data_IF_761690223670
#
_entry.id   IF_761690223670
#
_cell.length_a   1.000
_cell.length_b   1.000
_cell.length_c   1.000
_cell.angle_alpha   90.00
_cell.angle_beta   90.00
_cell.angle_gamma   90.00
#
_symmetry.space_group_name_H-M   'P 1'
#
loop_
_entity.id
_entity.type
_entity.pdbx_description
1 polymer ?
#
# COMPACT_ATOMS: atom_id res chain seq x y z
N UNK A 1 16.41 33.23 6.10
CA UNK A 1 15.90 33.05 4.88
C UNK A 1 14.72 32.95 4.50
N UNK A 2 13.65 32.66 5.13
CA UNK A 2 12.13 32.62 4.65
C UNK A 2 11.80 33.80 5.49
N UNK A 3 12.21 34.43 6.75
CA UNK A 3 11.32 35.68 6.83
C UNK A 3 11.22 36.94 5.95
N UNK A 4 12.09 36.97 4.71
CA UNK A 4 11.80 37.56 3.43
C UNK A 4 11.43 37.22 2.18
N UNK A 5 10.89 36.37 2.63
CA UNK A 5 9.71 35.77 1.50
C UNK A 5 8.58 36.08 1.60
N UNK A 6 7.53 36.68 0.48
CA UNK A 6 6.31 37.02 0.89
C UNK A 6 5.33 35.71 1.21
N UNK A 7 4.54 36.12 1.53
CA UNK A 7 3.73 35.41 2.77
C UNK A 7 3.14 34.19 1.57
N UNK A 8 3.16 34.46 0.47
CA UNK A 8 1.80 33.85 -0.25
C UNK A 8 3.22 32.42 -0.96
N UNK A 9 4.60 33.22 -1.05
CA UNK A 9 4.98 31.90 -1.99
C UNK A 9 5.65 31.51 -0.57
N UNK A 10 5.44 31.48 0.97
CA UNK A 10 5.55 30.38 2.12
C UNK A 10 4.86 29.05 2.15
N UNK A 11 2.98 30.24 1.45
CA UNK A 11 2.37 28.93 1.45
C UNK A 11 2.45 28.10 0.25
N UNK A 12 2.62 28.72 -0.76
CA UNK A 12 2.81 28.12 -1.79
C UNK A 12 3.75 26.99 -1.66
N UNK A 13 4.77 26.87 -1.49
CA UNK A 13 6.09 26.22 -0.86
C UNK A 13 6.06 24.84 0.16
N UNK A 14 4.93 25.60 1.27
CA UNK A 14 4.72 24.79 2.29
C UNK A 14 3.09 23.86 1.72
N UNK A 15 2.60 24.07 1.33
CA UNK A 15 1.52 23.07 1.15
C UNK A 15 2.03 22.03 -0.76
N UNK A 16 2.57 23.14 -1.70
CA UNK A 16 3.33 22.03 -2.54
C UNK A 16 3.69 20.90 -1.93
N UNK A 17 4.94 21.41 -1.31
CA UNK A 17 6.00 20.10 -0.60
C UNK A 17 4.97 19.18 0.01
N UNK A 18 3.94 19.60 0.77
CA UNK A 18 2.71 18.65 1.32
C UNK A 18 1.88 17.62 0.16
N UNK A 19 1.80 18.52 -0.70
CA UNK A 19 1.07 18.17 -1.94
C UNK A 19 2.09 16.52 -2.29
N UNK A 20 3.33 17.13 -2.58
CA UNK A 20 4.24 16.48 -3.02
C UNK A 20 4.52 15.13 -2.38
N UNK A 21 4.58 15.32 -1.03
CA UNK A 21 4.48 14.26 -0.24
C UNK A 21 3.20 13.33 -0.49
N UNK A 22 2.39 13.64 -0.25
CA UNK A 22 1.19 13.23 -0.08
C UNK A 22 1.13 12.29 -1.43
N UNK A 23 1.70 12.80 -2.62
CA UNK A 23 1.42 11.66 -3.78
C UNK A 23 2.50 11.25 -4.06
N UNK A 24 3.84 11.36 -3.30
CA UNK A 24 4.80 10.29 -3.21
C UNK A 24 4.26 8.83 -2.48
N UNK A 25 3.79 9.07 -1.21
CA UNK A 25 2.90 8.58 -0.44
C UNK A 25 1.85 7.46 -1.53
N UNK A 26 0.71 8.29 -2.30
CA UNK A 26 0.18 7.28 -3.04
C UNK A 26 0.43 6.26 -3.96
N UNK A 27 1.43 7.25 -4.72
CA UNK A 27 2.77 6.48 -5.85
C UNK A 27 3.04 5.19 -5.22
N UNK A 28 3.61 5.66 -4.12
CA UNK A 28 4.25 4.02 -3.37
C UNK A 28 3.53 2.82 -2.93
N UNK A 29 2.21 3.46 -2.41
CA UNK A 29 1.10 2.59 -1.99
C UNK A 29 0.44 1.38 -2.93
N UNK A 30 0.39 2.55 -4.19
CA UNK A 30 0.02 2.00 -5.49
C UNK A 30 0.61 0.80 -5.86
N UNK A 31 2.04 1.21 -6.01
CA UNK A 31 3.09 0.20 -6.49
C UNK A 31 2.88 -0.88 -5.96
N UNK A 32 3.07 -0.80 -4.63
CA UNK A 32 3.15 -2.02 -3.41
C UNK A 32 1.52 -2.79 -3.55
N UNK A 33 0.86 -2.11 -4.11
CA UNK A 33 -0.77 -2.86 -3.75
C UNK A 33 -0.63 -3.93 -5.30
N UNK A 34 -0.08 -3.30 -5.87
CA UNK A 34 0.24 -4.05 -7.31
C UNK A 34 1.30 -5.42 -7.09
N UNK A 35 2.20 -5.04 -6.44
CA UNK A 35 3.21 -6.20 -5.64
C UNK A 35 2.55 -7.48 -5.27
N UNK A 36 1.64 -6.61 -4.17
CA UNK A 36 0.62 -8.23 -3.58
C UNK A 36 -0.07 -8.68 -4.48
N UNK A 37 -0.85 -8.19 -5.65
CA UNK A 37 -1.73 -8.52 -6.00
C UNK A 37 -1.40 -9.55 -6.72
N UNK A 38 -0.26 -9.39 -7.47
CA UNK A 38 0.48 -10.20 -8.64
C UNK A 38 1.36 -11.51 -7.36
N UNK A 39 1.65 -11.04 -6.35
CA UNK A 39 1.55 -12.96 -5.77
C UNK A 39 0.50 -13.44 -5.46
N UNK A 40 -0.37 -13.34 -4.73
CA UNK A 40 -1.70 -13.55 -4.67
C UNK A 40 -2.36 -14.05 -6.22
N UNK A 41 -2.74 -13.09 -6.95
CA UNK A 41 -2.74 -14.11 -8.25
C UNK A 41 -1.64 -15.22 -8.26
N UNK A 42 -0.35 -15.71 -8.39
CA UNK A 42 0.28 -16.83 -8.38
C UNK A 42 -0.18 -17.59 -7.75
N UNK A 43 -0.29 -16.91 -6.28
CA UNK A 43 -0.92 -18.43 -5.19
C UNK A 43 -2.04 -19.12 -6.01
N UNK A 44 -3.32 -17.98 -6.05
CA UNK A 44 -4.83 -18.50 -6.07
C UNK A 44 -4.62 -18.84 -7.98
N UNK A 45 -4.30 -18.68 -8.74
CA UNK A 45 -4.34 -18.92 -10.27
C UNK A 45 -3.54 -19.75 -10.69
N UNK A 46 -2.35 -19.69 -9.81
CA UNK A 46 -1.09 -20.86 -10.45
C UNK A 46 -0.87 -21.92 -9.50
N UNK A 47 -0.89 -21.76 -8.04
CA UNK A 47 -0.21 -22.80 -7.30
C UNK A 47 -1.19 -23.53 -6.55
N UNK A 48 -2.23 -22.92 -6.27
CA UNK A 48 -3.71 -23.63 -6.03
C UNK A 48 -4.52 -24.64 -6.81
N UNK A 49 -4.11 -24.46 -8.02
CA UNK A 49 -4.91 -25.32 -8.97
C UNK A 49 -4.05 -26.44 -9.45
N UNK A 50 -2.35 -26.53 -9.35
CA UNK A 50 -1.57 -27.75 -9.58
C UNK A 50 -1.92 -28.28 -8.20
N UNK A 51 -2.13 -28.22 -6.88
CA UNK A 51 -2.11 -28.92 -6.04
C UNK A 51 -3.19 -29.48 -6.27
N UNK A 52 -4.70 -29.02 -6.38
CA UNK A 52 -6.03 -29.03 -6.70
C UNK A 52 -6.46 -30.76 -7.49
N UNK A 53 -5.33 -30.22 -8.81
CA UNK A 53 -5.17 -30.99 -9.55
C UNK A 53 -4.91 -32.27 -9.33
N UNK A 54 -3.31 -31.87 -8.37
CA UNK A 54 -2.66 -33.64 -8.06
C UNK A 54 -3.42 -34.33 -6.84
N UNK A 55 -4.47 -33.83 -6.49
CA UNK A 55 -4.81 -34.41 -5.25
C UNK A 55 -6.39 -34.68 -6.16
N UNK A 56 -6.80 -34.23 -6.86
CA UNK A 56 -7.98 -34.91 -8.00
C UNK A 56 -7.52 -36.04 -8.71
N UNK A 57 -6.25 -36.48 -9.13
CA UNK A 57 -5.52 -37.09 -9.97
C UNK A 57 -5.35 -38.64 -8.41
N UNK A 58 -5.09 -38.04 -7.62
CA UNK A 58 -5.13 -39.58 -6.30
C UNK A 58 -6.44 -39.88 -6.17
N UNK A 59 -7.73 -38.96 -6.28
CA UNK A 59 -9.01 -39.54 -6.21
C UNK A 59 -9.34 -40.62 -7.25
N UNK A 60 -8.94 -40.23 -8.27
CA UNK A 60 -8.60 -41.33 -9.49
C UNK A 60 -8.02 -42.63 -9.46
N UNK A 61 -6.62 -42.35 -8.55
CA UNK A 61 -5.72 -43.56 -8.65
C UNK A 61 -6.82 -44.48 -7.66
N UNK A 62 -7.24 -44.00 -6.47
CA UNK A 62 -8.12 -44.50 -5.56
C UNK A 62 -9.67 -45.33 -6.62
N UNK A 63 -10.30 -44.55 -7.03
CA UNK A 63 -11.13 -44.89 -7.83
C UNK A 63 -11.04 -45.94 -8.85
N UNK A 64 -9.66 -45.99 -9.53
CA UNK A 64 -9.34 -47.15 -10.12
C UNK A 64 -9.46 -48.40 -9.23
N UNK A 65 -8.46 -48.34 -7.95
CA UNK A 65 -7.75 -49.57 -7.23
C UNK A 65 -9.09 -49.80 -6.72
N UNK A 66 -10.25 -49.20 -6.20
CA UNK A 66 -11.50 -49.54 -5.71
C UNK A 66 -12.06 -50.63 -7.01
N UNK A 67 -12.18 -50.23 -8.15
CA UNK A 67 -12.88 -50.50 -9.21
C UNK A 67 -12.39 -52.08 -9.70
N UNK A 68 -11.38 -52.24 -9.65
CA UNK A 68 -10.00 -53.45 -10.03
C UNK A 68 -10.96 -54.39 -8.88
N UNK A 69 -10.57 -54.16 -7.34
CA UNK A 69 -11.04 -55.05 -6.62
C UNK A 69 -12.18 -55.34 -6.05
N UNK A 70 -13.30 -54.32 -6.97
CA UNK A 70 -14.56 -54.79 -6.67
C UNK A 70 -14.87 -55.76 -8.23
N UNK A 71 -14.28 -55.78 -9.19
CA UNK A 71 -14.57 -56.23 -10.22
C UNK A 71 -13.80 -57.81 -9.99
N UNK A 72 -12.76 -57.89 -8.85
CA UNK A 72 -12.76 -59.05 -8.46
C UNK A 72 -13.74 -59.80 -7.69
N UNK A 73 -14.51 -59.39 -6.94
CA UNK A 73 -15.69 -59.93 -5.73
C UNK A 73 -17.00 -60.13 -6.27
N UNK A 74 -17.36 -59.16 -6.99
CA UNK A 74 -18.46 -59.58 -7.91
C UNK A 74 -18.77 -60.81 -8.33
N UNK A 75 -19.86 -60.77 -8.66
CA UNK A 75 -20.76 -62.75 -9.28
C UNK A 75 -20.50 -62.98 -10.45
N UNK A 76 -21.07 -62.34 -11.68
CA UNK A 76 -21.72 -62.21 -12.80
C UNK A 76 -20.12 -61.03 -13.36
N UNK A 77 -19.95 -61.61 -14.96
CA UNK A 77 -19.21 -61.30 -15.56
C UNK A 77 -19.90 -59.93 -16.09
N UNK A 78 -20.90 -59.40 -16.06
CA UNK A 78 -21.67 -57.77 -16.42
C UNK A 78 -20.93 -57.08 -15.53
N UNK A 79 -20.91 -57.49 -13.92
CA UNK A 79 -20.99 -56.37 -12.64
C UNK A 79 -19.90 -56.26 -12.99
N UNK A 80 -18.68 -57.13 -13.36
CA UNK A 80 -17.11 -57.00 -13.17
C UNK A 80 -17.09 -55.97 -14.81
N UNK A 81 -17.75 -56.14 -15.87
CA UNK A 81 -17.72 -55.29 -16.71
C UNK A 81 -17.51 -53.68 -16.35
N UNK A 82 -18.88 -53.37 -15.79
CA UNK A 82 -19.47 -52.56 -14.84
C UNK A 82 -18.35 -51.68 -14.11
N UNK A 83 -17.43 -52.54 -13.51
CA UNK A 83 -16.65 -51.84 -12.74
C UNK A 83 -14.86 -51.57 -13.73
N UNK A 84 -14.95 -52.41 -14.85
CA UNK A 84 -13.81 -52.01 -15.65
C UNK A 84 -14.26 -50.85 -16.63
N UNK A 85 -14.96 -50.72 -16.68
CA UNK A 85 -15.85 -49.04 -17.43
C UNK A 85 -15.54 -48.11 -16.80
N UNK A 86 -15.86 -48.01 -15.26
CA UNK A 86 -15.39 -47.41 -14.61
C UNK A 86 -14.46 -46.77 -13.96
N UNK A 87 -13.37 -48.09 -13.89
CA UNK A 87 -12.08 -47.68 -14.08
C UNK A 87 -11.60 -47.28 -15.43
N UNK A 88 -11.58 -47.49 -16.39
CA UNK A 88 -11.35 -46.61 -17.64
C UNK A 88 -12.08 -45.20 -17.72
N UNK A 89 -13.14 -44.94 -17.17
CA UNK A 89 -13.16 -43.49 -17.14
C UNK A 89 -12.60 -42.64 -16.16
N UNK A 90 -12.22 -43.75 -15.03
CA UNK A 90 -11.05 -42.96 -13.84
C UNK A 90 -9.68 -42.26 -14.28
N UNK A 91 -9.66 -43.33 -15.58
CA UNK A 91 -8.27 -43.26 -15.89
C UNK A 91 -8.12 -42.58 -16.92
N UNK A 92 -9.31 -42.01 -17.41
CA UNK A 92 -9.39 -40.40 -18.67
C UNK A 92 -9.88 -39.68 -18.04
N UNK A 93 -9.91 -39.35 -17.11
CA UNK A 93 -10.58 -38.09 -15.93
C UNK A 93 -8.95 -37.83 -15.46
N UNK A 94 -7.98 -39.21 -15.28
CA UNK A 94 -6.92 -38.71 -14.46
C UNK A 94 -6.04 -38.22 -15.52
N UNK A 95 -6.32 -38.72 -17.14
CA UNK A 95 -5.47 -38.37 -17.74
C UNK A 95 -5.37 -36.48 -18.48
N UNK A 96 -6.78 -36.63 -18.41
CA UNK A 96 -6.66 -35.07 -18.31
C UNK A 96 -6.14 -34.07 -17.51
N UNK A 97 -6.29 -34.25 -16.13
CA UNK A 97 -5.93 -33.90 -15.33
C UNK A 97 -4.17 -33.67 -15.14
N UNK A 98 -3.60 -34.64 -16.01
CA UNK A 98 -2.40 -34.82 -16.13
C UNK A 98 -1.93 -33.76 -17.17
N UNK A 99 -2.46 -33.45 -18.26
CA UNK A 99 -2.45 -32.80 -19.61
C UNK A 99 -2.72 -31.11 -18.91
N UNK A 100 -3.16 -31.00 -17.71
CA UNK A 100 -3.26 -29.92 -17.07
C UNK A 100 -2.08 -29.23 -16.26
N UNK A 101 -1.71 -30.16 -15.45
CA UNK A 101 -0.27 -30.09 -15.05
C UNK A 101 0.94 -30.31 -15.82
N UNK A 102 1.22 -30.61 -16.88
CA UNK A 102 2.10 -31.21 -17.53
C UNK A 102 1.81 -29.45 -18.63
N UNK A 103 0.96 -28.52 -18.58
CA UNK A 103 1.54 -27.20 -18.70
C UNK A 103 1.63 -26.01 -17.64
N UNK A 104 0.60 -26.63 -16.68
CA UNK A 104 1.05 -25.45 -15.61
C UNK A 104 2.41 -25.79 -14.64
N UNK A 105 3.02 -27.43 -14.94
CA UNK A 105 4.56 -27.17 -13.81
C UNK A 105 5.42 -26.53 -15.04
N UNK A 106 6.09 -25.59 -14.53
CA UNK A 106 7.00 -24.79 -15.64
C UNK A 106 8.84 -24.40 -14.65
N UNK A 107 8.23 -25.11 -13.27
CA UNK A 107 9.98 -25.33 -12.71
C UNK A 107 10.54 -26.76 -13.17
N UNK A 108 12.10 -26.46 -13.11
CA UNK A 108 12.58 -27.43 -13.16
C UNK A 108 12.58 -29.01 -12.13
N UNK A 109 12.20 -28.07 -11.22
CA UNK A 109 12.05 -29.50 -9.81
C UNK A 109 10.61 -29.94 -9.94
N UNK A 110 9.87 -28.86 -10.28
CA UNK A 110 8.46 -29.74 -10.51
C UNK A 110 8.79 -31.02 -11.36
N UNK A 111 9.00 -30.12 -12.62
CA UNK A 111 9.32 -31.03 -13.99
C UNK A 111 9.21 -32.65 -13.83
N UNK A 112 11.13 -32.52 -12.39
CA UNK A 112 11.06 -34.27 -12.46
C UNK A 112 10.29 -34.83 -11.74
N UNK A 113 9.40 -33.83 -10.64
CA UNK A 113 8.66 -34.81 -9.54
C UNK A 113 7.65 -35.31 -10.46
N UNK A 114 7.23 -34.49 -11.55
CA UNK A 114 5.69 -34.60 -12.36
C UNK A 114 6.66 -35.84 -13.51
N UNK A 115 7.19 -35.84 -13.79
CA UNK A 115 8.13 -37.41 -14.75
C UNK A 115 8.24 -38.34 -13.96
N UNK A 116 8.41 -38.29 -12.83
CA UNK A 116 8.29 -39.33 -11.72
C UNK A 116 6.54 -39.79 -11.85
N UNK A 117 6.03 -38.95 -11.39
CA UNK A 117 4.71 -39.35 -11.37
C UNK A 117 4.26 -40.25 -12.67
N UNK A 118 4.69 -39.55 -13.60
CA UNK A 118 4.28 -39.78 -15.34
C UNK A 118 4.79 -41.62 -15.42
N UNK A 119 5.76 -41.52 -15.00
CA UNK A 119 6.67 -42.92 -14.71
C UNK A 119 5.98 -44.06 -14.03
N UNK A 120 5.17 -43.93 -12.63
CA UNK A 120 4.72 -44.98 -11.88
C UNK A 120 3.67 -45.12 -12.34
N UNK A 121 3.03 -44.44 -12.45
CA UNK A 121 1.34 -44.39 -13.37
C UNK A 121 1.52 -45.16 -14.27
N UNK A 122 2.50 -45.17 -15.33
CA UNK A 122 2.86 -46.36 -16.37
C UNK A 122 2.92 -47.69 -15.90
N UNK A 123 3.77 -47.81 -15.29
CA UNK A 123 4.19 -48.73 -14.28
C UNK A 123 2.55 -49.42 -13.78
N UNK A 124 1.87 -48.55 -13.02
CA UNK A 124 0.41 -49.05 -12.57
C UNK A 124 -0.01 -49.48 -13.24
N UNK A 125 -0.55 -48.75 -14.08
CA UNK A 125 -1.46 -49.01 -15.49
C UNK A 125 -1.22 -50.19 -16.19
N UNK A 126 0.22 -50.59 -16.36
CA UNK A 126 0.53 -51.97 -16.89
C UNK A 126 0.26 -52.93 -16.06
N UNK A 127 0.62 -52.87 -14.68
CA UNK A 127 0.53 -53.83 -13.72
C UNK A 127 -1.42 -54.15 -13.52
N UNK A 128 -2.09 -53.15 -13.48
CA UNK A 128 -3.60 -53.27 -13.62
C UNK A 128 -4.45 -54.20 -15.04
N UNK A 129 -3.58 -53.67 -16.07
CA UNK A 129 -3.96 -53.96 -17.02
C UNK A 129 -3.55 -55.81 -17.09
N UNK A 130 -2.05 -56.01 -16.84
CA UNK A 130 -2.35 -57.66 -16.32
C UNK A 130 -3.37 -58.41 -15.72
N UNK A 131 -3.79 -57.59 -14.73
CA UNK A 131 -5.02 -58.03 -13.99
C UNK A 131 -6.10 -58.66 -14.86
N UNK A 132 -6.29 -57.21 -14.97
CA UNK A 132 -7.68 -57.70 -16.27
C UNK A 132 -7.48 -58.79 -17.16
N UNK A 133 -6.41 -58.33 -17.31
CA UNK A 133 -6.21 -60.10 -18.50
C UNK A 133 -5.88 -61.29 -18.03
N UNK A 134 -5.78 -61.53 -17.12
CA UNK A 134 -5.73 -62.72 -16.34
C UNK A 134 -7.25 -62.85 -15.41
N UNK A 135 -7.94 -61.47 -15.21
CA UNK A 135 -9.63 -62.19 -14.75
C UNK A 135 -10.14 -62.68 -15.55
N UNK A 136 -10.10 -61.93 -16.86
CA UNK A 136 -10.99 -62.18 -18.31
C UNK A 136 -10.49 -63.59 -18.90
N UNK A 137 -9.43 -64.14 -19.10
CA UNK A 137 -9.12 -65.36 -19.25
C UNK A 137 -9.37 -66.32 -18.44
N UNK A 138 -10.12 -66.54 -17.11
CA UNK A 138 -10.59 -67.45 -16.36
C UNK A 138 -9.65 -66.99 -14.87
N UNK A 139 -8.28 -66.89 -15.17
CA UNK A 139 -7.51 -67.41 -14.02
C UNK A 139 -7.21 -66.54 -13.01
N UNK A 140 -8.47 -66.20 -12.07
CA UNK A 140 -8.92 -65.14 -11.33
C UNK A 140 -7.82 -65.36 -9.77
N UNK A 141 -7.51 -66.66 -9.63
CA UNK A 141 -5.96 -66.62 -8.61
C UNK A 141 -4.95 -65.82 -8.41
N UNK A 142 -4.21 -66.29 -9.77
CA UNK A 142 -3.70 -65.42 -10.05
C UNK A 142 -3.75 -63.91 -10.56
N UNK A 143 -4.93 -63.55 -10.68
CA UNK A 143 -5.26 -62.06 -11.31
C UNK A 143 -5.33 -61.01 -9.12
N UNK A 144 -6.39 -62.22 -8.55
CA UNK A 144 -6.11 -61.83 -6.82
C UNK A 144 -4.46 -61.71 -6.57
N UNK A 145 -3.78 -62.71 -6.63
CA UNK A 145 -1.95 -62.43 -6.36
C UNK A 145 -1.17 -61.53 -6.32
N UNK A 146 -1.40 -61.46 -8.30
CA UNK A 146 -0.96 -60.22 -8.79
C UNK A 146 -1.44 -58.28 -8.48
N UNK A 147 -2.91 -58.96 -8.23
CA UNK A 147 -3.33 -57.51 -7.51
C UNK A 147 -2.93 -56.94 -5.93
N UNK A 148 -2.92 -57.91 -5.23
CA UNK A 148 -2.82 -58.06 -3.81
C UNK A 148 -0.53 -57.48 -3.57
N UNK A 149 0.21 -58.48 -4.39
CA UNK A 149 1.43 -58.64 -4.18
C UNK A 149 2.08 -57.46 -5.38
N UNK A 150 1.69 -56.91 -6.74
CA UNK A 150 2.33 -56.12 -7.17
C UNK A 150 1.86 -55.04 -7.56
N UNK A 151 0.21 -55.21 -7.60
CA UNK A 151 -0.52 -53.19 -7.86
C UNK A 151 -0.87 -52.96 -6.86
N UNK A 152 -0.95 -53.63 -5.51
CA UNK A 152 -0.48 -52.77 -4.39
C UNK A 152 0.67 -52.17 -4.55
N UNK A 153 1.42 -52.23 -4.75
CA UNK A 153 2.80 -51.73 -4.67
C UNK A 153 3.22 -50.70 -5.60
N UNK A 154 2.89 -50.90 -7.00
CA UNK A 154 3.26 -49.89 -7.86
C UNK A 154 2.19 -48.39 -7.70
N UNK A 155 0.67 -48.88 -6.69
CA UNK A 155 0.09 -48.09 -6.67
C UNK A 155 0.40 -47.47 -5.65
N UNK A 156 0.78 -47.98 -4.67
CA UNK A 156 1.48 -47.25 -3.58
C UNK A 156 2.69 -45.79 -3.55
N UNK A 157 3.42 -46.78 -4.70
CA UNK A 157 4.70 -45.84 -5.22
C UNK A 157 4.15 -44.75 -6.25
N UNK A 158 2.99 -44.93 -6.81
CA UNK A 158 2.52 -43.92 -7.89
C UNK A 158 1.65 -42.89 -6.79
N UNK A 159 0.69 -43.51 -5.95
CA UNK A 159 0.16 -42.27 -4.63
C UNK A 159 1.33 -41.05 -3.89
N UNK A 160 2.75 -41.83 -3.87
CA UNK A 160 3.80 -41.24 -2.86
C UNK A 160 4.36 -40.64 -4.37
N UNK A 161 4.72 -40.78 -5.53
CA UNK A 161 5.03 -39.44 -6.36
C UNK A 161 3.93 -38.72 -6.67
N UNK A 162 2.78 -38.87 -6.24
CA UNK A 162 1.79 -37.35 -6.76
C UNK A 162 1.69 -36.75 -5.01
N UNK A 163 2.06 -37.30 -4.02
CA UNK A 163 2.41 -36.42 -2.86
C UNK A 163 3.76 -35.36 -2.55
N UNK A 164 4.58 -35.88 -3.24
CA UNK A 164 5.68 -35.80 -3.18
C UNK A 164 5.70 -34.59 -4.10
N UNK A 165 5.01 -34.48 -5.12
CA UNK A 165 4.57 -33.20 -5.94
C UNK A 165 3.76 -32.51 -5.15
N UNK A 166 2.65 -32.88 -4.32
CA UNK A 166 1.71 -32.03 -3.96
C UNK A 166 2.63 -30.91 -3.00
N UNK A 167 3.25 -31.81 -1.82
CA UNK A 167 4.10 -31.15 -0.90
C UNK A 167 5.22 -30.27 -1.88
N UNK A 168 5.57 -30.26 -2.48
CA UNK A 168 6.86 -29.12 -3.26
C UNK A 168 5.56 -27.92 -3.90
N UNK A 169 4.67 -28.02 -4.63
CA UNK A 169 3.99 -27.62 -4.62
C UNK A 169 3.00 -26.42 -3.97
N UNK A 170 3.23 -27.31 -2.69
CA UNK A 170 2.41 -26.93 -1.20
C UNK A 170 3.28 -25.92 -0.80
N UNK A 171 4.79 -26.07 -0.43
CA UNK A 171 5.76 -25.33 -0.30
C UNK A 171 6.31 -24.35 -0.86
N UNK A 172 6.10 -24.13 -2.27
CA UNK A 172 6.18 -23.34 -3.51
C UNK A 172 4.82 -22.08 -2.74
N UNK A 173 4.13 -22.65 -2.43
CA UNK A 173 2.80 -21.76 -2.37
C UNK A 173 2.91 -20.79 -0.63
N UNK A 174 3.48 -21.91 0.20
CA UNK A 174 4.50 -21.37 1.40
C UNK A 174 4.66 -20.00 1.61
N UNK A 175 5.75 -20.64 0.60
CA UNK A 175 7.03 -19.34 -0.07
C UNK A 175 6.59 -18.06 -0.35
N UNK A 176 5.32 -17.89 -1.54
CA UNK A 176 5.02 -16.88 -2.38
C UNK A 176 3.96 -16.47 -0.96
N UNK A 177 3.75 -17.12 0.06
CA UNK A 177 2.50 -16.17 1.21
C UNK A 177 3.44 -15.80 2.23
N UNK A 178 4.42 -16.45 2.26
CA UNK A 178 5.32 -15.80 3.18
C UNK A 178 6.00 -14.09 2.96
N UNK A 179 6.47 -14.15 1.48
CA UNK A 179 7.10 -13.09 0.44
C UNK A 179 5.81 -12.30 0.70
N UNK A 180 4.77 -12.75 0.27
CA UNK A 180 3.62 -11.65 0.34
C UNK A 180 3.17 -10.95 1.91
N UNK A 181 3.22 -11.15 3.02
CA UNK A 181 2.93 -11.02 4.48
C UNK A 181 4.48 -10.18 4.34
N UNK A 182 5.66 -10.54 4.45
CA UNK A 182 6.91 -9.24 4.75
C UNK A 182 6.81 -8.63 3.78
N UNK A 183 6.28 -8.55 2.70
CA UNK A 183 5.65 -7.12 1.77
C UNK A 183 4.54 -6.21 2.12
N UNK A 184 3.76 -7.31 2.54
CA UNK A 184 2.57 -6.03 3.47
C UNK A 184 3.38 -5.42 4.50
N UNK A 185 3.73 -5.94 5.61
CA UNK A 185 4.50 -5.89 6.41
C UNK A 185 5.32 -4.66 6.48
N UNK A 186 6.08 -4.95 5.41
CA UNK A 186 7.53 -3.54 5.12
C UNK A 186 6.70 -2.67 4.50
N UNK A 187 5.84 -2.70 3.52
CA UNK A 187 4.60 -1.59 3.03
C UNK A 187 3.93 -0.48 4.40
N UNK A 188 3.49 -1.44 4.93
CA UNK A 188 2.73 -0.78 6.75
C UNK A 188 3.99 0.03 7.25
N UNK A 189 4.48 -0.25 7.59
CA UNK A 189 5.78 -0.02 8.48
C UNK A 189 6.31 1.37 7.74
N UNK A 190 6.76 1.35 6.04
CA UNK A 190 7.01 2.74 5.21
C UNK A 190 6.39 3.08 5.24
N UNK A 191 4.91 3.28 4.79
CA UNK A 191 3.65 4.21 4.86
C UNK A 191 3.00 5.21 6.18
N UNK A 192 3.33 4.36 7.37
CA UNK A 192 3.26 5.08 8.79
C UNK A 192 4.34 6.08 9.20
N UNK A 193 5.59 5.76 8.47
CA UNK A 193 7.18 6.06 8.75
C UNK A 193 6.52 7.95 7.86
N UNK A 194 6.47 7.50 6.69
CA UNK A 194 5.88 8.44 5.60
C UNK A 194 4.98 9.34 6.43
N UNK A 195 3.94 8.83 6.92
CA UNK A 195 2.73 9.79 7.11
C UNK A 195 3.10 9.89 8.57
N UNK A 196 3.86 10.05 9.45
CA UNK A 196 5.00 10.53 10.53
C UNK A 196 5.68 11.95 10.07
N UNK A 197 6.83 11.42 8.98
CA UNK A 197 7.34 12.45 8.42
C UNK A 197 6.54 13.99 7.79
N UNK A 198 5.72 13.48 7.01
CA UNK A 198 4.61 14.45 6.57
C UNK A 198 3.64 15.16 7.89
N UNK A 199 3.09 14.22 8.69
CA UNK A 199 3.00 15.05 9.50
C UNK A 199 3.74 16.01 10.70
N UNK A 200 4.71 15.59 11.03
CA UNK A 200 5.86 16.70 11.41
C UNK A 200 6.27 17.51 10.68
N UNK A 201 6.27 17.47 9.02
CA UNK A 201 6.52 18.58 8.16
C UNK A 201 5.32 19.75 8.51
N UNK A 202 4.16 19.12 8.39
CA UNK A 202 3.08 20.60 8.43
C UNK A 202 2.85 20.86 9.81
N UNK A 203 3.34 20.02 11.07
CA UNK A 203 3.17 20.75 12.14
C UNK A 203 3.86 21.96 12.41
N UNK A 204 5.64 21.54 11.87
CA UNK A 204 6.42 22.69 11.93
C UNK A 204 6.17 23.97 10.68
N UNK A 205 5.86 23.63 9.30
CA UNK A 205 5.01 24.78 8.33
C UNK A 205 4.25 25.31 9.14
N UNK A 206 2.59 24.65 9.31
CA UNK A 206 1.65 25.44 10.31
C UNK A 206 2.25 26.11 11.50
N UNK A 207 3.13 26.37 12.60
CA UNK A 207 3.66 26.63 13.74
C UNK A 207 4.81 27.79 12.90
N UNK A 208 5.47 27.65 12.13
CA UNK A 208 6.64 28.83 11.52
C UNK A 208 5.67 29.93 10.22
N UNK A 209 4.51 29.34 9.86
CA UNK A 209 3.60 30.26 9.00
C UNK A 209 2.78 31.22 10.17
N UNK A 210 1.91 30.26 10.77
CA UNK A 210 1.59 31.47 11.99
C UNK A 210 2.40 32.23 12.54
N UNK A 211 3.46 31.87 13.32
CA UNK A 211 3.93 32.81 14.15
C UNK A 211 4.71 34.00 12.92
N UNK A 212 4.78 33.50 11.92
CA UNK A 212 5.63 33.92 10.88
C UNK A 212 4.18 35.54 10.70
N UNK A 213 2.94 35.00 10.57
CA UNK A 213 1.98 36.17 10.20
C UNK A 213 1.55 36.82 11.14
N UNK A 214 0.83 35.84 12.73
CA UNK A 214 0.18 36.50 13.99
C UNK A 214 1.11 37.65 14.63
N UNK A 215 2.35 36.99 14.48
CA UNK A 215 3.43 37.84 15.45
C UNK A 215 3.38 39.41 14.80
N UNK A 216 3.50 39.85 13.88
CA UNK A 216 3.67 41.35 12.81
C UNK A 216 2.34 41.89 12.86
N UNK A 217 1.29 41.00 12.84
CA UNK A 217 -0.40 40.94 12.94
C UNK A 217 -0.70 41.69 14.62
N UNK A 218 -0.37 41.22 15.22
CA UNK A 218 -0.43 41.43 16.40
C UNK A 218 0.45 43.11 17.31
N UNK A 219 1.36 43.26 16.69
CA UNK A 219 2.32 44.32 16.56
C UNK A 219 1.08 45.61 15.90
N UNK A 220 0.97 45.23 14.80
CA UNK A 220 0.79 46.31 14.06
C UNK A 220 -0.98 46.66 15.10
N UNK A 221 -1.53 46.28 14.89
CA UNK A 221 -2.80 46.05 15.95
C UNK A 221 -2.68 46.91 17.71
N UNK A 222 -1.95 46.43 17.87
CA UNK A 222 -1.18 46.73 19.37
C UNK A 222 -1.11 48.41 18.94
N UNK A 223 -0.07 48.61 18.18
CA UNK A 223 1.01 50.13 17.69
C UNK A 223 -0.62 51.08 17.70
N UNK A 224 -1.05 50.12 16.16
CA UNK A 224 -2.60 51.20 16.31
C UNK A 224 -3.49 51.49 17.11
N UNK A 225 -3.28 50.56 18.32
CA UNK A 225 -4.20 51.32 19.73
C UNK A 225 -3.72 52.29 20.16
N UNK A 226 -2.32 52.12 20.60
CA UNK A 226 -1.39 52.96 21.46
C UNK A 226 -1.36 54.30 20.49
N UNK A 227 -1.57 53.96 19.40
CA UNK A 227 -1.27 55.77 18.36
C UNK A 227 -2.99 56.32 18.81
N UNK A 228 -4.07 55.69 18.48
CA UNK A 228 -5.48 55.54 18.97
C UNK A 228 -5.28 56.50 20.24
N UNK A 229 -4.88 56.16 21.20
CA UNK A 229 -4.54 57.03 22.35
C UNK A 229 -3.78 58.01 22.46
N UNK A 230 -2.88 58.65 21.48
CA UNK A 230 -1.98 59.56 21.07
C UNK A 230 -1.03 59.63 21.12
N UNK A 231 -0.41 58.21 21.72
CA UNK A 231 1.26 57.72 21.38
C UNK A 231 1.96 57.96 20.33
N UNK A 232 2.40 58.67 20.15
CA UNK A 232 3.38 59.27 18.62
C UNK A 232 4.76 58.60 18.86
N UNK A 233 5.24 58.21 19.82
CA UNK A 233 6.55 58.12 20.53
C UNK A 233 6.99 56.46 19.92
N UNK A 234 5.63 55.97 18.87
CA UNK A 234 5.92 54.32 18.72
C UNK A 234 7.11 54.33 17.64
N UNK A 235 8.03 53.24 17.66
CA UNK A 235 8.79 52.77 16.37
C UNK A 235 8.08 51.60 16.33
N UNK A 236 7.47 50.92 15.32
CA UNK A 236 7.47 49.95 14.25
C UNK A 236 8.01 49.98 13.24
N UNK A 237 9.43 50.74 12.96
CA UNK A 237 10.06 50.07 12.00
C UNK A 237 10.54 48.51 11.79
N UNK A 238 10.78 47.78 10.65
CA UNK A 238 10.87 46.63 10.44
C UNK A 238 11.58 46.37 9.19
N UNK A 239 12.99 45.56 9.62
CA UNK A 239 13.57 45.28 8.44
C UNK A 239 13.42 43.88 7.45
N UNK A 240 12.03 43.35 7.77
CA UNK A 240 11.75 42.21 7.12
C UNK A 240 10.77 42.93 5.42
N UNK A 241 11.60 42.19 4.29
CA UNK A 241 11.07 42.55 3.27
C UNK A 241 10.32 41.65 2.47
N UNK A 242 9.03 41.26 3.39
CA UNK A 242 7.75 40.44 3.23
C UNK A 242 6.44 41.74 3.57
N UNK A 243 5.59 40.93 3.12
CA UNK A 243 3.77 41.95 3.45
C UNK A 243 4.19 42.66 4.49
N UNK A 244 4.53 41.68 5.57
CA UNK A 244 4.26 41.99 7.10
C UNK A 244 5.19 43.38 7.38
N UNK A 245 6.63 43.23 6.64
CA UNK A 245 7.90 44.16 6.84
C UNK A 245 7.11 45.46 6.43
N UNK A 246 6.08 45.73 5.00
CA UNK A 246 5.53 46.65 3.93
C UNK A 246 4.34 47.35 4.57
N UNK A 247 4.21 46.38 6.27
CA UNK A 247 2.90 47.12 6.56
C UNK A 247 3.18 47.52 8.16
N UNK A 248 4.28 47.39 8.70
CA UNK A 248 4.75 47.95 10.00
C UNK A 248 5.62 49.13 9.32
N UNK A 249 6.15 49.12 8.18
CA UNK A 249 6.85 50.54 7.67
C UNK A 249 5.81 51.63 7.02
N UNK A 250 4.81 51.17 6.40
CA UNK A 250 3.61 51.77 6.29
C UNK A 250 3.41 52.65 7.79
N UNK A 251 3.25 51.70 8.46
CA UNK A 251 2.40 52.40 9.98
C UNK A 251 3.33 52.99 10.59
N UNK A 252 4.85 53.31 10.36
CA UNK A 252 6.02 54.30 10.90
C UNK A 252 5.61 55.42 9.89
N UNK A 253 5.62 55.14 9.10
CA UNK A 253 5.32 56.52 7.86
C UNK A 253 4.07 57.44 8.49
N UNK A 254 3.03 56.83 9.22
CA UNK A 254 1.66 57.19 9.31
C UNK A 254 2.31 57.83 10.72
N UNK A 255 2.83 57.27 11.25
CA UNK A 255 3.17 58.16 13.13
C UNK A 255 3.85 59.13 13.08
N UNK A 256 5.27 58.87 11.87
CA UNK A 256 6.46 60.08 11.85
C UNK A 256 5.16 60.93 11.14
N UNK A 257 4.44 61.09 10.27
CA UNK A 257 3.60 62.23 9.65
C UNK A 257 2.71 62.81 10.65
N UNK A 258 1.75 62.06 11.40
CA UNK A 258 0.96 62.34 12.53
C UNK A 258 1.82 63.33 13.34
N UNK A 259 2.74 63.21 13.74
CA UNK A 259 4.00 63.56 14.76
C UNK A 259 4.08 64.91 14.38
N UNK A 260 4.67 65.44 12.92
CA UNK A 260 4.72 66.10 12.62
C UNK A 260 3.77 67.55 12.19
N UNK A 261 2.25 66.76 11.96
CA UNK A 261 1.42 67.74 11.95
C UNK A 261 0.75 67.99 13.52
N UNK A 262 1.09 67.29 14.35
CA UNK A 262 0.97 67.57 15.77
C UNK A 262 1.72 68.62 16.12
N UNK A 263 3.37 68.66 15.76
CA UNK A 263 4.05 69.54 16.19
C UNK A 263 4.03 70.66 15.32
N UNK A 264 3.72 70.97 14.23
CA UNK A 264 3.32 72.31 13.23
C UNK A 264 1.87 72.74 13.73
N UNK A 265 0.99 72.11 14.24
CA UNK A 265 -0.33 72.89 14.79
C UNK A 265 0.06 73.28 16.51
N UNK A 266 1.05 72.51 17.17
CA UNK A 266 1.70 73.02 18.27
C UNK A 266 2.53 74.25 18.44
N UNK A 267 3.07 74.52 17.02
CA UNK A 267 3.42 75.54 16.74
C UNK A 267 2.91 76.93 16.66
N UNK A 268 1.91 76.37 15.80
CA UNK A 268 1.18 77.61 15.11
C UNK A 268 0.15 77.97 15.81
N UNK A 269 -0.26 77.39 17.23
CA UNK A 269 -0.65 77.55 18.42
C UNK A 269 -0.16 78.66 19.51
N UNK A 270 1.62 77.82 19.35
CA UNK A 270 2.51 78.61 20.42
C UNK A 270 2.19 80.28 19.55
N UNK A 271 2.51 80.30 18.33
CA UNK A 271 2.38 81.75 17.77
C UNK A 271 1.27 82.49 17.85
N UNK A 272 -0.17 81.72 17.60
CA UNK A 272 -0.83 82.28 17.80
C UNK A 272 -1.16 82.99 19.04
N UNK A 273 -0.86 81.88 20.25
CA UNK A 273 -0.65 82.62 21.76
C UNK A 273 0.45 84.36 21.69
N UNK A 274 1.42 83.72 21.32
CA UNK A 274 2.48 85.15 21.15
C UNK A 274 1.99 86.19 20.58
N UNK A 275 0.70 86.23 19.27
CA UNK A 275 0.43 87.58 19.13
C UNK A 275 -1.11 87.74 19.99
N UNK A 276 -1.90 86.76 19.89
CA UNK A 276 -2.55 87.05 21.38
C UNK A 276 -2.21 88.19 22.43
N UNK A 277 -1.17 88.05 22.83
CA UNK A 277 -0.21 88.89 24.11
C UNK A 277 0.10 89.70 23.36
N UNK A 278 0.58 90.23 22.67
CA UNK A 278 1.32 91.41 21.81
C UNK A 278 -0.27 92.16 21.59
N UNK A 279 -1.09 92.15 20.88
CA UNK A 279 -2.31 92.40 20.65
C UNK A 279 -2.77 92.83 22.05
N UNK A 280 -2.88 92.24 23.23
CA UNK A 280 -2.93 92.58 24.71
C UNK A 280 -2.48 93.55 24.90
N UNK A 281 -0.87 93.43 24.91
CA UNK A 281 -0.24 94.39 25.54
C UNK A 281 -0.48 96.11 24.49
N UNK A 282 -0.74 95.76 23.25
CA UNK A 282 -0.79 96.82 22.45
C UNK A 282 -2.24 97.86 22.65
N UNK A 283 -3.37 96.73 23.03
CA UNK A 283 -4.74 97.40 23.61
C UNK A 283 -4.01 98.33 25.12
N UNK A 284 -3.67 97.34 25.83
CA UNK A 284 -3.38 97.95 27.35
C UNK A 284 -2.68 99.51 27.18
N UNK A 285 -1.87 99.48 25.91
CA UNK A 285 -1.37 100.22 26.09
C UNK A 285 -1.99 101.84 25.16
N UNK A 286 -3.13 101.44 24.49
CA UNK A 286 -3.37 102.55 23.49
C UNK A 286 -5.02 102.88 24.75
N UNK A 287 -5.06 101.78 25.63
CA UNK A 287 -6.22 102.47 26.85
C UNK A 287 -5.30 103.38 28.02
N UNK A 288 -4.09 103.50 28.12
CA UNK A 288 -3.52 104.12 29.13
C UNK A 288 -3.06 105.75 28.25
N UNK A 289 -3.23 105.83 27.23
CA UNK A 289 -2.99 107.23 26.47
C UNK A 289 -3.90 107.76 26.46
#
# INVERSE_FOLDING_TARGET
>A
MLKNLTIGVRLTLGFGLLAALLLGVAALAYLRIQDIDSSVQTISRVNLPKVEQAHAAIDQVNVTARAIRNAMLVKTTDEAQKEFDRLTQARKEAAELYAKLDKAITSAEGRKMFDTVLETRKITVADQDKVISLFKAGHKDEAADLLVNQVRKSQADYIRALEVLIRHETELMEQATEHSNALVDSTARLLLIMAGVALAVAAIGAITVTRSITGPVNQAVEATKRLAEGDLTLNTRSDRRDEMGHLMNALQDMIDKLAHIIGEVNQAGGSLNSAAQQVSATAQSLSQS
#
